data_IF_364824632759
#
_entry.id   IF_364824632759
#
_cell.length_a   1.000
_cell.length_b   1.000
_cell.length_c   1.000
_cell.angle_alpha   90.00
_cell.angle_beta   90.00
_cell.angle_gamma   90.00
#
_symmetry.space_group_name_H-M   'P 1'
#
loop_
_entity.id
_entity.type
_entity.pdbx_description
1 polymer ?
#
# COMPACT_ATOMS: atom_id res chain seq x y z
N UNK A 1 -33.23 27.53 -16.40
CA UNK A 1 -32.39 26.98 -16.99
C UNK A 1 -31.14 26.32 -16.19
N UNK A 2 -30.44 25.14 -15.91
CA UNK A 2 -29.42 25.01 -15.50
C UNK A 2 -28.63 25.24 -16.18
N UNK A 3 -27.46 26.58 -15.54
CA UNK A 3 -26.56 26.75 -16.45
C UNK A 3 -25.57 25.83 -16.88
N UNK A 4 -24.65 25.33 -18.12
CA UNK A 4 -24.09 24.33 -18.64
C UNK A 4 -22.72 24.31 -17.58
N UNK A 5 -21.79 24.15 -16.35
CA UNK A 5 -21.12 24.12 -16.14
C UNK A 5 -19.58 23.82 -17.20
N UNK A 6 -18.81 24.57 -17.11
CA UNK A 6 -17.84 24.16 -17.68
C UNK A 6 -17.11 22.97 -17.36
N UNK A 7 -16.54 22.25 -18.39
CA UNK A 7 -16.10 20.78 -18.12
C UNK A 7 -14.45 21.26 -17.39
N UNK A 8 -14.04 20.26 -16.47
CA UNK A 8 -12.83 20.96 -15.50
C UNK A 8 -11.51 20.68 -16.59
N UNK A 9 -10.84 21.50 -16.45
CA UNK A 9 -9.19 21.11 -17.55
C UNK A 9 -8.39 19.89 -17.27
N UNK A 10 -8.37 19.64 -15.57
CA UNK A 10 -7.84 18.46 -15.63
C UNK A 10 -8.11 17.95 -14.65
N UNK A 11 -8.46 16.46 -14.40
CA UNK A 11 -9.09 15.71 -13.42
C UNK A 11 -7.80 14.53 -12.94
N UNK A 12 -7.50 14.96 -11.68
CA UNK A 12 -6.61 14.16 -10.95
C UNK A 12 -7.60 13.16 -10.13
N UNK A 13 -6.86 11.69 -10.29
CA UNK A 13 -7.75 10.92 -9.07
C UNK A 13 -6.43 10.14 -8.40
N UNK A 14 -7.27 10.00 -7.21
CA UNK A 14 -6.06 8.91 -6.73
C UNK A 14 -6.15 7.42 -7.08
N UNK A 15 -5.61 6.35 -6.84
CA UNK A 15 -5.49 5.05 -7.58
C UNK A 15 -6.10 4.37 -6.28
N UNK A 16 -6.15 3.77 -5.35
CA UNK A 16 -6.54 2.68 -4.02
C UNK A 16 -7.60 3.57 -3.27
N UNK A 17 -8.72 2.66 -3.28
CA UNK A 17 -10.24 2.76 -3.04
C UNK A 17 -10.94 3.65 -4.17
N UNK A 18 -10.23 4.54 -5.41
CA UNK A 18 -10.90 5.05 -6.38
C UNK A 18 -11.05 4.21 -7.75
N UNK A 19 -9.60 4.12 -7.99
CA UNK A 19 -9.98 3.28 -9.52
C UNK A 19 -9.55 1.48 -9.51
N UNK A 20 -9.12 1.56 -8.26
CA UNK A 20 -9.30 -0.01 -7.90
C UNK A 20 -9.61 0.08 -6.66
N UNK A 21 -9.93 -1.64 -6.21
CA UNK A 21 -10.19 -1.44 -4.67
C UNK A 21 -9.00 -2.33 -3.94
N UNK A 22 -8.09 -1.85 -4.04
CA UNK A 22 -6.39 -2.02 -3.49
C UNK A 22 -6.61 -2.26 -2.12
N UNK A 23 -6.07 -3.70 -1.71
CA UNK A 23 -6.61 -3.74 0.04
C UNK A 23 -5.37 -5.15 -0.23
N UNK A 24 -4.16 -5.10 0.57
CA UNK A 24 -2.37 -5.76 1.10
C UNK A 24 -3.02 -7.16 1.41
N UNK A 25 -4.03 -7.21 2.15
CA UNK A 25 -4.56 -8.44 2.51
C UNK A 25 -5.12 -9.39 0.64
N UNK A 26 -5.13 -9.12 0.02
CA UNK A 26 -5.17 -9.90 -2.02
C UNK A 26 -3.74 -10.01 -1.54
N UNK A 27 -2.38 -9.70 -1.41
CA UNK A 27 -1.23 -10.00 -2.01
C UNK A 27 -0.86 -10.88 -0.59
N UNK A 28 -1.25 -10.42 0.37
CA UNK A 28 -0.56 -11.16 1.46
C UNK A 28 -0.93 -12.83 2.07
N UNK A 29 -2.41 -12.93 1.54
CA UNK A 29 -3.13 -14.45 1.99
C UNK A 29 -2.45 -15.13 1.00
N UNK A 30 -1.68 -14.78 -0.13
CA UNK A 30 -0.79 -15.89 -1.00
C UNK A 30 0.52 -15.92 -0.45
N UNK A 31 1.09 -14.92 0.62
CA UNK A 31 2.18 -15.44 0.51
C UNK A 31 2.03 -15.81 2.38
N UNK A 32 0.83 -16.04 2.98
CA UNK A 32 0.77 -16.33 4.03
C UNK A 32 -0.29 -17.72 4.10
N UNK A 33 0.09 -18.50 4.86
CA UNK A 33 -1.03 -20.08 5.01
C UNK A 33 -1.62 -19.95 6.50
N UNK A 34 -1.38 -18.92 7.14
CA UNK A 34 -2.33 -18.66 8.56
C UNK A 34 -2.87 -16.87 8.11
N UNK A 35 -3.70 -16.46 8.29
CA UNK A 35 -4.51 -15.79 8.30
C UNK A 35 -4.51 -14.67 9.37
N UNK A 36 -4.18 -15.31 10.26
CA UNK A 36 -4.10 -14.66 12.19
C UNK A 36 -2.63 -13.92 11.90
N UNK A 37 -1.66 -14.98 11.35
CA UNK A 37 -0.20 -13.95 11.31
C UNK A 37 -0.23 -13.24 10.28
N UNK A 38 -0.54 -13.40 9.62
CA UNK A 38 -0.77 -12.27 8.16
C UNK A 38 -1.53 -11.35 8.90
N UNK A 39 -2.58 -10.86 9.94
CA UNK A 39 -3.05 -9.56 9.93
C UNK A 39 -1.86 -9.37 11.26
N UNK A 40 -1.01 -10.24 11.67
CA UNK A 40 -0.31 -9.86 12.89
C UNK A 40 0.86 -9.00 11.98
N UNK A 41 1.14 -9.21 11.11
CA UNK A 41 2.43 -8.53 9.79
C UNK A 41 1.64 -7.45 9.15
N UNK A 42 0.46 -7.21 9.21
CA UNK A 42 -0.19 -5.96 8.44
C UNK A 42 -0.19 -5.14 9.48
N UNK A 43 -0.45 -5.47 11.02
CA UNK A 43 -0.42 -4.08 12.18
C UNK A 43 0.86 -3.84 12.64
N UNK A 44 1.68 -4.60 12.11
CA UNK A 44 3.27 -4.67 13.20
C UNK A 44 4.04 -3.91 12.29
N UNK A 45 4.28 -4.65 10.81
CA UNK A 45 4.81 -4.27 10.28
C UNK A 45 4.60 -3.35 9.21
N UNK A 46 3.86 -4.10 8.17
CA UNK A 46 3.81 -3.29 6.53
C UNK A 46 2.19 -2.33 7.28
N UNK A 47 2.54 -1.50 8.11
CA UNK A 47 0.86 -1.05 8.90
C UNK A 47 0.46 0.13 7.97
N UNK A 48 -1.17 0.59 7.91
CA UNK A 48 -1.60 1.37 7.10
C UNK A 48 -0.93 2.87 7.50
N UNK A 49 -0.33 3.17 8.62
CA UNK A 49 0.36 4.65 9.02
C UNK A 49 1.70 4.56 8.13
N UNK A 50 2.33 3.31 8.38
CA UNK A 50 3.89 3.39 7.46
C UNK A 50 3.36 3.45 6.06
N UNK A 51 2.54 2.61 5.37
CA UNK A 51 1.91 3.23 3.73
C UNK A 51 1.59 4.29 3.85
N UNK A 52 1.61 5.41 4.67
CA UNK A 52 0.38 6.45 4.76
C UNK A 52 2.10 7.69 4.23
N UNK A 53 2.87 7.22 4.65
CA UNK A 53 4.10 7.62 4.98
C UNK A 53 4.36 8.50 3.41
N UNK A 54 4.24 6.55 2.41
CA UNK A 54 4.29 6.44 1.49
C UNK A 54 3.81 7.24 0.29
N UNK A 55 2.79 7.35 0.72
CA UNK A 55 1.74 8.64 -0.02
C UNK A 55 1.82 9.87 0.06
N UNK A 56 2.59 10.24 1.08
CA UNK A 56 3.57 11.62 1.35
C UNK A 56 4.31 11.59 0.82
N UNK A 57 4.83 11.26 -0.03
CA UNK A 57 6.16 11.32 -1.08
C UNK A 57 7.26 10.83 -0.32
N UNK A 58 7.37 9.44 0.60
CA UNK A 58 8.54 8.95 1.19
C UNK A 58 9.27 8.05 -0.40
N UNK A 59 10.47 8.03 -0.57
CA UNK A 59 10.45 6.93 -1.45
C UNK A 59 10.42 5.69 -0.87
N UNK A 60 9.85 5.11 -1.65
CA UNK A 60 9.33 3.84 -1.58
C UNK A 60 10.63 2.48 -1.35
N UNK A 61 11.51 3.22 -2.33
CA UNK A 61 12.80 1.68 -1.66
C UNK A 61 13.63 2.12 -0.90
N UNK A 62 13.64 3.82 0.14
CA UNK A 62 14.15 3.97 1.40
C UNK A 62 13.52 3.19 2.31
N UNK A 63 12.16 3.67 2.12
CA UNK A 63 10.94 2.68 4.00
C UNK A 63 11.34 1.34 3.57
N UNK A 64 11.33 0.76 2.31
CA UNK A 64 11.58 -0.86 2.51
C UNK A 64 12.88 -0.89 3.01
N UNK A 65 13.63 -0.91 2.65
CA UNK A 65 15.14 -0.75 3.34
C UNK A 65 15.36 -0.62 4.75
N UNK A 66 14.88 0.57 5.38
CA UNK A 66 14.79 0.78 6.44
C UNK A 66 13.49 -0.06 7.35
N UNK A 67 12.74 -0.65 6.65
CA UNK A 67 11.93 -1.14 7.30
C UNK A 67 12.04 -3.19 7.46
N UNK A 68 12.77 -3.32 6.01
CA UNK A 68 13.31 -4.81 6.54
C UNK A 68 15.00 -4.36 6.79
N UNK A 69 15.42 -3.56 7.79
CA UNK A 69 16.81 -3.43 8.60
C UNK A 69 15.95 -3.54 9.53
N UNK A 70 14.98 -3.29 10.11
CA UNK A 70 14.25 -3.08 11.35
C UNK A 70 13.44 -4.88 11.41
N UNK A 71 13.48 -5.23 10.27
CA UNK A 71 12.32 -6.90 10.49
C UNK A 71 13.38 -7.59 9.84
N UNK A 72 14.49 -8.12 9.48
CA UNK A 72 15.39 -8.95 8.98
C UNK A 72 14.81 -9.85 8.26
N UNK A 73 13.74 -10.79 9.51
CA UNK A 73 13.26 -11.97 8.87
C UNK A 73 12.20 -11.85 8.31
N UNK A 74 11.45 -10.70 7.92
CA UNK A 74 10.11 -10.23 7.34
C UNK A 74 10.96 -9.80 6.25
N UNK A 75 12.46 -9.57 5.74
CA UNK A 75 12.45 -8.68 4.39
C UNK A 75 12.16 -9.47 3.11
N UNK A 76 11.53 -10.37 2.96
CA UNK A 76 11.02 -10.97 1.53
C UNK A 76 9.33 -10.27 1.96
N UNK A 77 8.52 -11.19 2.60
CA UNK A 77 7.43 -9.73 2.89
C UNK A 77 7.00 -8.56 2.54
N UNK A 78 8.51 -7.90 3.38
CA UNK A 78 8.47 -6.39 3.03
C UNK A 78 8.63 -6.07 2.11
N UNK A 79 9.71 -6.57 0.72
CA UNK A 79 9.80 -6.42 -0.73
C UNK A 79 8.67 -6.92 -1.22
N UNK A 80 7.94 -7.50 -0.92
CA UNK A 80 7.07 -8.04 -2.09
C UNK A 80 5.51 -7.15 -2.13
N UNK A 81 5.40 -6.29 -0.90
CA UNK A 81 4.87 -4.48 -0.43
C UNK A 81 5.07 -4.28 -2.11
N UNK A 82 6.56 -3.73 -2.06
CA UNK A 82 6.69 -3.12 -3.30
C UNK A 82 6.80 -3.55 -4.33
N UNK A 83 6.97 -4.64 -4.69
CA UNK A 83 6.58 -5.50 -6.15
C UNK A 83 5.49 -6.30 -6.65
N UNK A 84 4.45 -6.33 -5.40
CA UNK A 84 3.49 -6.97 -5.56
C UNK A 84 2.21 -6.33 -5.34
N UNK A 85 1.88 -4.98 -5.16
CA UNK A 85 1.04 -4.55 -4.40
C UNK A 85 -0.16 -4.83 -4.89
N UNK A 86 -0.45 -4.91 -6.26
CA UNK A 86 -1.56 -5.08 -7.51
C UNK A 86 -2.28 -6.95 -7.27
#
# INVERSE_FOLDING_TARGET
MPNAATPPELVLFDLGGVLIDWDPRRLYRKLFADEAAMEQFLSTVCTPAWNLELDRGRPFAVAVEELAALYPEERPLIEAYRQRWL
#
